data_IF_850630423654
#
_entry.id   IF_850630423654
#
_cell.length_a   1.000
_cell.length_b   1.000
_cell.length_c   1.000
_cell.angle_alpha   90.00
_cell.angle_beta   90.00
_cell.angle_gamma   90.00
#
_symmetry.space_group_name_H-M   'P 1'
#
loop_
_entity.id
_entity.type
_entity.pdbx_description
1 polymer ?
#
# COMPACT_ATOMS: atom_id res chain seq x y z
N UNK A 1 11.89 -0.57 8.46
CA UNK A 1 11.12 -1.89 8.92
C UNK A 1 11.07 -2.79 7.77
N UNK A 2 11.10 -1.90 6.06
CA UNK A 2 11.36 -2.64 4.85
C UNK A 2 12.85 -3.31 4.80
N UNK A 3 13.29 -2.06 5.25
CA UNK A 3 15.43 -2.68 5.84
C UNK A 3 15.23 -3.83 6.51
N UNK A 4 14.45 -4.18 7.37
CA UNK A 4 14.84 -5.09 8.46
C UNK A 4 14.39 -6.20 8.38
N UNK A 5 13.35 -6.61 7.13
CA UNK A 5 13.07 -7.28 6.51
C UNK A 5 13.59 -7.87 5.14
N UNK A 6 14.81 -7.34 4.94
CA UNK A 6 15.39 -7.44 4.02
C UNK A 6 15.09 -6.91 2.33
N UNK A 7 14.58 -6.30 2.65
CA UNK A 7 13.87 -5.21 1.30
C UNK A 7 14.43 -4.11 0.72
N UNK A 8 14.40 -3.70 0.14
CA UNK A 8 15.32 -1.79 -0.40
C UNK A 8 13.76 -1.06 -0.67
N UNK A 9 14.08 0.05 0.30
CA UNK A 9 12.94 0.90 -0.11
C UNK A 9 13.32 2.02 -1.55
N UNK A 10 12.89 1.67 -2.19
CA UNK A 10 12.69 2.54 -3.38
C UNK A 10 12.35 3.88 -3.40
N UNK A 11 11.49 4.49 -2.43
CA UNK A 11 10.83 6.03 -2.22
C UNK A 11 10.36 6.19 -0.98
N UNK A 12 10.14 7.33 -0.55
CA UNK A 12 9.23 7.21 0.22
C UNK A 12 8.12 8.78 0.22
N UNK A 13 7.30 8.19 0.72
CA UNK A 13 5.85 9.80 0.44
C UNK A 13 4.99 9.53 1.90
N UNK A 14 5.50 10.79 2.56
CA UNK A 14 4.47 10.90 3.53
C UNK A 14 3.34 11.96 3.77
N UNK A 15 2.01 11.06 4.07
CA UNK A 15 1.00 12.03 3.34
C UNK A 15 0.44 13.01 4.71
N UNK A 16 0.82 12.72 5.94
CA UNK A 16 0.45 14.09 6.98
C UNK A 16 -0.83 13.53 7.46
N UNK A 17 -0.81 13.75 8.70
CA UNK A 17 -2.11 14.13 9.58
C UNK A 17 -3.64 14.73 8.73
N UNK A 18 -4.62 13.70 9.44
CA UNK A 18 -5.73 14.60 8.08
C UNK A 18 -6.17 14.42 7.03
N UNK A 19 -5.21 13.72 6.18
CA UNK A 19 -5.27 13.48 4.70
C UNK A 19 -6.52 12.86 4.18
N UNK A 20 -7.47 13.70 2.99
CA UNK A 20 -8.22 13.20 2.69
C UNK A 20 -8.56 11.89 1.42
N UNK A 21 -9.46 11.63 1.24
CA UNK A 21 -9.44 10.82 -0.07
C UNK A 21 -8.81 11.16 -1.26
N UNK A 22 -9.08 12.39 -1.58
CA UNK A 22 -8.41 12.45 -2.80
C UNK A 22 -7.00 12.99 -2.89
N UNK A 23 -6.62 13.94 -1.50
CA UNK A 23 -5.24 13.91 -1.19
C UNK A 23 -4.42 12.46 -1.43
N UNK A 24 -5.00 10.90 -0.71
CA UNK A 24 -4.42 9.55 -0.46
C UNK A 24 -4.42 9.05 -2.24
N UNK A 25 -5.44 10.20 -2.26
CA UNK A 25 -5.81 9.15 -4.08
C UNK A 25 -4.13 9.44 -4.98
N UNK A 26 -4.26 11.21 -4.88
CA UNK A 26 -3.16 11.55 -5.54
C UNK A 26 -2.01 11.15 -5.39
N UNK A 27 -1.52 11.06 -4.09
CA UNK A 27 0.02 10.41 -3.20
C UNK A 27 -0.30 9.25 -3.62
N UNK A 28 -0.90 8.61 -3.91
CA UNK A 28 -0.57 7.19 -4.37
C UNK A 28 0.02 6.97 -6.06
N UNK A 29 -1.04 8.06 -6.80
CA UNK A 29 -0.91 8.09 -7.79
C UNK A 29 0.50 8.43 -8.37
N UNK A 30 1.24 8.80 -7.66
CA UNK A 30 2.38 9.34 -7.78
C UNK A 30 3.63 8.23 -7.54
N UNK A 31 3.50 7.37 -6.73
CA UNK A 31 4.30 6.35 -6.03
C UNK A 31 4.11 4.98 -6.77
N UNK A 32 2.37 4.96 -7.66
CA UNK A 32 2.48 3.98 -8.40
C UNK A 32 2.70 3.92 -9.71
N UNK A 33 2.99 5.14 -10.06
CA UNK A 33 3.86 5.75 -11.28
C UNK A 33 5.13 5.98 -11.24
N UNK A 34 5.78 5.32 -10.63
CA UNK A 34 7.23 5.54 -9.98
C UNK A 34 7.89 4.19 -10.37
N UNK A 35 8.32 3.93 -12.05
CA UNK A 35 8.95 2.50 -12.16
C UNK A 35 9.79 2.09 -11.17
N UNK A 36 10.54 2.31 -10.55
CA UNK A 36 11.21 1.88 -9.59
C UNK A 36 10.72 0.81 -8.44
N UNK A 37 9.18 1.30 -7.97
CA UNK A 37 8.48 0.94 -7.58
C UNK A 37 7.78 -0.70 -7.82
N UNK A 38 7.74 -1.78 -7.54
CA UNK A 38 7.58 -3.15 -7.08
C UNK A 38 6.23 -3.26 -6.46
N UNK A 39 6.39 -2.89 -5.02
CA UNK A 39 5.49 -2.76 -4.23
C UNK A 39 4.76 -1.70 -3.21
N UNK A 40 3.87 -1.39 -3.16
CA UNK A 40 3.56 -0.58 -2.31
C UNK A 40 3.05 -0.74 -0.84
N UNK A 41 3.93 -0.79 0.00
CA UNK A 41 3.50 -0.50 1.58
C UNK A 41 2.81 0.88 1.99
N UNK A 42 1.45 0.79 2.48
CA UNK A 42 0.98 2.13 2.97
C UNK A 42 0.88 2.10 4.85
N UNK A 43 1.10 2.25 5.16
CA UNK A 43 1.33 2.61 6.60
C UNK A 43 -0.07 3.54 7.25
N UNK A 44 -1.10 3.06 7.93
CA UNK A 44 -2.21 4.07 8.24
C UNK A 44 -2.28 3.51 9.50
N UNK A 45 -1.63 5.22 10.65
CA UNK A 45 -2.26 4.81 12.12
C UNK A 45 -3.43 5.48 11.93
N UNK A 46 -4.87 5.69 12.34
CA UNK A 46 -5.86 6.00 12.31
C UNK A 46 -5.73 7.24 13.39
N UNK A 47 -5.80 8.24 13.42
CA UNK A 47 -6.39 9.59 14.39
C UNK A 47 -7.72 10.73 13.33
N UNK A 48 -7.10 11.58 13.41
CA UNK A 48 -7.59 12.42 12.48
C UNK A 48 -8.41 11.75 11.19
N UNK A 49 -7.10 10.67 10.50
CA UNK A 49 -7.35 10.45 9.21
C UNK A 49 -7.96 9.41 9.48
N UNK A 50 -9.21 9.15 8.86
CA UNK A 50 -10.51 7.88 9.03
C UNK A 50 -9.59 6.36 7.88
N UNK A 51 -10.12 5.60 8.26
CA UNK A 51 -9.47 4.17 7.99
C UNK A 51 -10.55 4.22 6.31
N UNK A 52 -11.80 4.82 6.85
CA UNK A 52 -12.87 4.24 5.22
C UNK A 52 -12.25 5.19 4.43
N UNK A 53 -11.72 6.33 4.98
CA UNK A 53 -11.48 7.91 3.83
C UNK A 53 -10.28 6.95 2.97
N UNK A 54 -8.84 6.48 3.54
CA UNK A 54 -8.04 5.74 3.13
C UNK A 54 -8.31 4.60 2.24
N UNK A 55 -8.93 3.97 2.99
CA UNK A 55 -9.94 2.83 1.59
C UNK A 55 -10.37 2.83 0.75
N UNK A 56 -11.46 4.31 0.50
CA UNK A 56 -11.54 4.76 -0.75
C UNK A 56 -10.62 4.82 -1.57
N UNK A 57 -9.78 6.11 -1.11
CA UNK A 57 -8.81 6.88 -1.69
C UNK A 57 -7.76 5.55 -2.13
N UNK A 58 -7.35 4.59 -1.70
CA UNK A 58 -6.85 3.57 -2.20
C UNK A 58 -7.50 2.63 -3.35
N UNK A 59 -8.55 2.33 -3.07
CA UNK A 59 -9.53 1.51 -4.23
C UNK A 59 -9.72 2.52 -5.44
N UNK A 60 -9.82 3.36 -5.08
CA UNK A 60 -9.87 4.37 -6.48
C UNK A 60 -8.96 5.08 -7.16
N UNK A 61 -7.36 5.21 -6.38
CA UNK A 61 -6.28 5.18 -7.05
C UNK A 61 -6.02 3.71 -7.86
N UNK A 62 -6.30 2.64 -7.04
CA UNK A 62 -5.90 1.77 -8.14
C UNK A 62 -7.07 0.88 -9.21
N UNK A 63 -7.71 1.36 -9.17
CA UNK A 63 -9.07 1.47 -10.74
C UNK A 63 -8.17 2.36 -11.96
N UNK A 64 -8.14 3.45 -11.32
CA UNK A 64 -7.57 4.66 -12.24
C UNK A 64 -6.18 4.50 -12.54
N UNK A 65 -5.30 3.40 -11.67
CA UNK A 65 -4.08 3.22 -12.18
C UNK A 65 -4.03 1.87 -12.94
N UNK A 66 -3.26 1.97 -14.21
CA UNK A 66 -2.82 1.17 -14.96
C UNK A 66 -1.27 0.23 -14.57
N UNK A 67 -1.12 0.53 -13.28
CA UNK A 67 0.06 0.10 -12.98
C UNK A 67 -0.24 -1.30 -12.17
N UNK A 68 0.15 -2.28 -12.37
CA UNK A 68 0.45 -3.42 -11.70
C UNK A 68 0.92 -3.84 -10.98
N UNK A 69 1.20 -2.82 -10.11
CA UNK A 69 1.92 -2.82 -8.44
C UNK A 69 1.12 -3.32 -7.65
N UNK A 70 1.59 -4.25 -6.88
CA UNK A 70 0.75 -4.57 -5.36
C UNK A 70 0.65 -3.83 -4.57
N UNK A 71 -0.50 -3.58 -3.76
CA UNK A 71 -0.22 -3.15 -2.62
C UNK A 71 -0.46 -3.69 -1.36
N UNK A 72 0.22 -3.34 -0.33
CA UNK A 72 -0.26 -3.81 1.03
C UNK A 72 -0.31 -2.58 2.13
N UNK A 73 -0.96 -2.88 3.10
CA UNK A 73 -1.87 -1.84 3.77
C UNK A 73 -1.90 -2.41 4.74
N UNK A 74 -1.45 -1.21 6.20
CA UNK A 74 -1.32 -1.57 7.73
C UNK A 74 -2.11 -0.33 8.02
N UNK A 75 -3.27 -0.75 8.52
CA UNK A 75 -4.42 0.11 8.96
C UNK A 75 -5.61 0.01 10.00
N UNK A 76 -5.23 0.71 11.02
CA UNK A 76 -5.67 0.86 12.25
C UNK A 76 -6.15 2.36 12.45
N UNK A 77 -7.10 2.53 13.50
CA UNK A 77 -7.47 3.38 13.86
C UNK A 77 -9.30 3.66 13.96
N UNK A 78 -9.78 4.92 14.00
CA UNK A 78 -10.34 5.52 13.45
C UNK A 78 -11.94 5.01 12.28
N UNK A 79 -12.74 4.58 12.30
CA UNK A 79 -13.46 3.35 11.04
C UNK A 79 -12.48 2.38 10.60
N UNK A 80 -12.42 1.86 11.47
CA UNK A 80 -10.91 0.73 10.95
C UNK A 80 -11.50 -0.62 10.21
N UNK A 81 -13.13 -0.89 11.12
CA UNK A 81 -13.65 -1.93 10.31
C UNK A 81 -14.33 -2.08 9.32
N UNK A 82 -14.71 -0.54 8.93
CA UNK A 82 -15.33 -0.37 7.74
C UNK A 82 -14.28 -0.33 6.57
N UNK A 83 -13.10 0.33 6.69
CA UNK A 83 -11.73 0.50 5.84
C UNK A 83 -11.79 -0.80 5.78
N UNK A 84 -11.37 -1.86 6.05
CA UNK A 84 -11.25 -2.93 6.03
C UNK A 84 -12.01 -3.72 5.44
N UNK A 85 -13.32 -3.56 5.53
CA UNK A 85 -14.25 -4.32 4.18
C UNK A 85 -14.21 -3.55 3.38
N UNK A 86 -14.02 -2.65 2.99
CA UNK A 86 -13.89 -1.71 1.88
C UNK A 86 -12.19 -2.96 1.55
N UNK A 87 -11.73 -2.49 1.84
CA UNK A 87 -10.09 -3.01 1.30
C UNK A 87 -10.48 -4.67 0.63
N UNK A 88 -11.17 -5.19 1.80
CA UNK A 88 -11.41 -6.91 1.38
C UNK A 88 -12.56 -7.27 0.05
N UNK A 89 -13.53 -6.07 0.27
CA UNK A 89 -14.36 -6.22 -0.98
C UNK A 89 -13.29 -5.76 -2.44
N UNK A 90 -12.19 -5.11 -2.55
CA UNK A 90 -11.88 -4.97 -3.32
C UNK A 90 -10.36 -5.77 -3.59
N UNK A 91 -10.04 -6.69 -2.71
CA UNK A 91 -9.07 -7.93 -2.85
C UNK A 91 -8.20 -7.44 -2.85
N UNK A 92 -7.60 -6.04 -1.95
CA UNK A 92 -6.85 -5.83 -1.25
C UNK A 92 -5.82 -6.42 -0.09
N UNK A 93 -5.00 -6.86 0.33
CA UNK A 93 -4.63 -7.24 1.37
C UNK A 93 -4.16 -6.48 2.17
N UNK A 94 -4.08 -6.20 3.76
CA UNK A 94 -4.39 -5.43 4.55
C UNK A 94 -3.68 -6.31 6.14
N UNK A 95 -3.15 -5.62 6.90
CA UNK A 95 -2.74 -6.21 8.61
C UNK A 95 -2.98 -5.26 9.42
N UNK A 96 -2.75 -6.10 9.95
CA UNK A 96 -2.81 -4.61 11.76
C UNK A 96 -1.29 -4.56 11.84
N UNK A 97 -0.52 -5.38 12.28
CA UNK A 97 1.05 -5.29 12.70
C UNK A 97 1.19 -4.74 11.23
N UNK A 98 2.62 -3.57 11.91
CA UNK A 98 3.01 -2.72 10.78
C UNK A 98 4.35 -3.94 10.39
N UNK A 99 4.61 -4.94 11.36
CA UNK A 99 5.69 -6.06 11.49
C UNK A 99 5.10 -6.82 9.78
N UNK A 100 4.14 -7.50 10.68
CA UNK A 100 3.52 -8.62 9.40
C UNK A 100 3.13 -7.91 7.71
N UNK A 101 2.64 -6.31 8.09
CA UNK A 101 2.71 -5.67 6.61
C UNK A 101 3.86 -5.70 5.94
N UNK A 102 4.98 -5.18 6.54
CA UNK A 102 6.05 -4.80 5.95
C UNK A 102 6.92 -6.27 5.77
N UNK A 103 6.67 -7.05 6.38
CA UNK A 103 7.56 -8.68 5.74
C UNK A 103 6.69 -8.97 4.66
N UNK A 104 5.02 -8.72 4.68
CA UNK A 104 3.88 -9.42 3.22
C UNK A 104 4.69 -8.43 2.31
N UNK A 105 4.89 -7.52 2.58
CA UNK A 105 5.45 -6.42 1.23
C UNK A 105 6.62 -6.62 0.70
N UNK A 106 7.75 -7.01 1.73
CA UNK A 106 9.22 -7.89 1.02
C UNK A 106 8.73 -9.06 0.17
N UNK A 107 7.99 -9.81 0.91
CA UNK A 107 7.34 -11.41 0.31
C UNK A 107 7.10 -11.29 -1.23
N UNK A 108 6.24 -10.41 -1.25
CA UNK A 108 5.65 -9.86 -2.46
C UNK A 108 6.19 -9.24 -3.63
N UNK A 109 7.61 -8.36 -3.12
CA UNK A 109 8.26 -8.00 -4.13
C UNK A 109 9.52 -9.05 -4.17
N UNK A 110 9.76 -9.75 -3.70
CA UNK A 110 11.24 -10.88 -3.70
C UNK A 110 9.89 -12.02 -4.66
N UNK A 111 8.45 -12.30 -4.58
CA UNK A 111 8.18 -13.14 -5.26
C UNK A 111 7.78 -12.60 -7.10
N UNK A 112 7.69 -11.16 -6.90
CA UNK A 112 7.57 -10.44 -8.46
C UNK A 112 9.00 -10.60 -8.75
N UNK A 113 10.06 -10.36 -8.53
CA UNK A 113 11.60 -10.32 -8.94
C UNK A 113 12.23 -12.17 -9.42
N UNK A 114 11.52 -12.88 -8.30
CA UNK A 114 11.77 -14.30 -9.23
C UNK A 114 11.20 -14.67 -10.37
N UNK A 115 9.95 -14.09 -10.47
CA UNK A 115 8.92 -14.22 -11.59
C UNK A 115 9.11 -13.45 -13.01
N UNK A 116 9.63 -12.08 -12.58
CA UNK A 116 10.77 -11.45 -13.90
C UNK A 116 12.16 -12.20 -14.12
N UNK A 117 12.43 -12.98 -13.30
CA UNK A 117 13.98 -13.58 -13.42
C UNK A 117 13.57 -14.93 -14.22
N UNK A 118 12.86 -15.69 -14.01
CA UNK A 118 12.53 -16.41 -14.54
C UNK A 118 11.92 -16.31 -16.19
N UNK A 119 11.70 -15.27 -16.91
CA UNK A 119 11.51 -14.99 -17.94
C UNK A 119 12.75 -14.52 -18.64
N UNK A 120 13.43 -13.71 -18.14
CA UNK A 120 14.75 -13.83 -18.87
C UNK A 120 15.41 -15.14 -19.50
N UNK A 121 15.91 -14.52 -20.91
CA UNK A 121 16.53 -15.81 -21.61
C UNK A 121 17.46 -16.15 -20.95
#
# INVERSE_FOLDING_TARGET
>A
MIKFHGGEPATFLDIGGGASEESIKKSLNIVLNYEPVKVVFLNVLGGITKADDVAHGVVDAIKESKSLVSIVIRLTGTNEEEGQRILEEAGIPYEISMEKAAKKAVELCNKIKAEEWNFLP
#
